data_IF_420743504331
#
_entry.id   IF_420743504331
#
_cell.length_a   1.000
_cell.length_b   1.000
_cell.length_c   1.000
_cell.angle_alpha   90.00
_cell.angle_beta   90.00
_cell.angle_gamma   90.00
#
_symmetry.space_group_name_H-M   'P 1'
#
loop_
_entity.id
_entity.type
_entity.pdbx_description
1 polymer ?
#
# COMPACT_ATOMS: atom_id res chain seq x y z
N UNK A 1 -51.45 4.31 -25.88
CA UNK A 1 -51.39 5.46 -26.31
C UNK A 1 -51.11 6.83 -25.14
N UNK A 2 -49.98 6.34 -24.20
CA UNK A 2 -48.72 6.86 -24.36
C UNK A 2 -48.32 8.53 -24.14
N UNK A 3 -47.80 8.97 -23.50
CA UNK A 3 -46.26 8.57 -23.68
C UNK A 3 -45.80 8.24 -22.02
N UNK A 4 -44.94 7.76 -21.63
CA UNK A 4 -44.23 8.44 -19.90
C UNK A 4 -43.16 8.80 -20.68
N UNK A 5 -42.37 10.19 -19.99
CA UNK A 5 -41.00 10.37 -19.76
C UNK A 5 -40.73 9.94 -18.36
N UNK A 6 -39.88 8.75 -18.97
CA UNK A 6 -38.55 9.04 -17.81
C UNK A 6 -37.54 9.78 -17.48
N UNK A 7 -37.65 10.44 -16.42
CA UNK A 7 -36.45 10.78 -16.18
C UNK A 7 -35.32 9.54 -15.10
N UNK A 8 -34.71 8.92 -16.03
CA UNK A 8 -33.90 8.58 -15.27
C UNK A 8 -32.59 8.64 -16.69
N UNK A 9 -31.89 9.97 -16.00
CA UNK A 9 -30.41 9.89 -15.77
C UNK A 9 -29.81 10.10 -14.99
N UNK A 10 -28.59 9.32 -14.79
CA UNK A 10 -27.71 9.11 -13.28
C UNK A 10 -26.55 10.35 -13.27
N UNK A 11 -26.64 11.30 -12.53
CA UNK A 11 -25.82 12.79 -12.56
C UNK A 11 -24.31 12.18 -12.36
N UNK A 12 -23.17 12.08 -13.76
CA UNK A 12 -22.04 11.96 -13.58
C UNK A 12 -21.04 11.73 -14.91
N UNK A 13 -21.84 11.90 -16.30
CA UNK A 13 -21.11 11.96 -16.78
C UNK A 13 -21.39 13.13 -17.85
N UNK A 14 -20.18 13.71 -18.17
CA UNK A 14 -19.28 14.49 -19.41
C UNK A 14 -20.18 16.12 -19.17
N UNK A 15 -19.02 16.77 -19.13
CA UNK A 15 -18.17 17.45 -20.53
C UNK A 15 -16.88 17.96 -20.44
N UNK A 16 -16.39 18.38 -22.01
CA UNK A 16 -14.97 18.48 -21.99
C UNK A 16 -13.89 19.29 -21.88
N UNK A 17 -12.49 18.71 -21.79
CA UNK A 17 -11.58 19.91 -21.98
C UNK A 17 -11.43 20.79 -22.53
N UNK A 18 -10.40 22.19 -22.37
CA UNK A 18 -10.08 22.79 -22.95
C UNK A 18 -8.23 23.02 -22.90
N UNK A 19 -7.82 22.53 -24.77
CA UNK A 19 -6.69 22.89 -24.61
C UNK A 19 -5.23 23.54 -24.31
N UNK A 20 -4.44 23.98 -24.12
CA UNK A 20 -3.55 24.21 -24.68
C UNK A 20 -2.02 24.84 -23.92
N UNK A 21 -1.06 24.09 -24.51
CA UNK A 21 0.21 24.86 -24.51
C UNK A 21 1.36 24.77 -23.11
N UNK A 22 2.50 24.07 -24.16
CA UNK A 22 4.05 24.60 -24.06
C UNK A 22 4.78 24.07 -22.83
N UNK A 23 5.66 23.53 -23.41
CA UNK A 23 7.23 23.02 -23.01
C UNK A 23 8.32 24.71 -23.13
N UNK A 24 9.25 25.09 -22.25
CA UNK A 24 10.14 25.34 -22.51
C UNK A 24 11.29 24.98 -22.12
N UNK A 25 12.35 24.59 -23.18
CA UNK A 25 13.37 23.97 -22.99
C UNK A 25 14.59 24.95 -21.66
N UNK A 26 15.46 24.78 -21.21
CA UNK A 26 16.98 25.30 -20.35
C UNK A 26 17.91 24.88 -21.13
N UNK A 27 18.95 25.78 -22.03
CA UNK A 27 19.77 25.88 -22.30
C UNK A 27 21.35 25.47 -21.64
N UNK A 28 22.06 24.75 -21.91
CA UNK A 28 23.78 25.33 -21.74
C UNK A 28 24.53 25.82 -20.36
N UNK A 29 25.83 25.59 -19.91
CA UNK A 29 26.85 25.58 -20.22
C UNK A 29 27.96 24.70 -19.55
N UNK A 30 29.51 25.30 -20.48
CA UNK A 30 30.44 24.25 -20.11
C UNK A 30 31.52 24.54 -19.46
N UNK A 31 32.02 23.50 -18.67
CA UNK A 31 33.73 23.34 -18.50
C UNK A 31 34.75 24.57 -17.88
N UNK A 32 35.39 24.42 -17.17
CA UNK A 32 36.69 24.28 -17.42
C UNK A 32 37.54 22.97 -15.86
N UNK A 33 38.57 22.89 -16.52
CA UNK A 33 39.94 22.24 -15.79
C UNK A 33 40.45 22.67 -15.10
N UNK A 34 41.86 22.28 -14.46
CA UNK A 34 42.80 22.00 -14.17
C UNK A 34 43.48 22.02 -12.80
N UNK A 35 43.99 21.26 -12.25
CA UNK A 35 45.26 21.49 -11.38
C UNK A 35 46.42 20.43 -11.21
N UNK A 36 47.62 21.14 -11.43
CA UNK A 36 48.74 20.40 -11.65
C UNK A 36 49.28 19.75 -10.64
N UNK A 37 50.37 18.86 -11.09
CA UNK A 37 51.72 18.15 -10.09
C UNK A 37 52.36 18.87 -9.85
N UNK A 38 53.16 18.46 -8.50
CA UNK A 38 54.47 18.66 -8.23
C UNK A 38 54.44 17.77 -6.61
N UNK A 39 55.40 17.38 -5.94
CA UNK A 39 56.55 16.39 -6.74
C UNK A 39 57.04 15.38 -5.43
N UNK A 40 58.26 14.75 -5.52
CA UNK A 40 58.30 13.33 -4.69
C UNK A 40 59.20 14.21 -3.40
N UNK A 41 59.16 13.55 -2.33
CA UNK A 41 60.42 13.41 -1.78
C UNK A 41 60.87 11.73 -1.09
N UNK A 42 61.56 11.11 -1.02
CA UNK A 42 61.96 9.78 -0.38
C UNK A 42 62.61 9.98 0.46
N UNK A 43 62.74 9.35 1.77
CA UNK A 43 63.80 8.29 2.74
C UNK A 43 63.02 8.62 3.44
N UNK A 44 63.34 6.89 4.19
CA UNK A 44 63.98 6.63 5.76
C UNK A 44 62.45 4.90 5.56
N UNK A 45 62.82 3.57 5.88
CA UNK A 45 63.19 2.56 6.57
C UNK A 45 63.57 1.93 7.37
N UNK A 46 63.19 1.83 8.37
CA UNK A 46 62.93 0.63 9.25
C UNK A 46 63.53 0.90 10.61
N UNK A 47 63.26 1.12 11.64
CA UNK A 47 62.92 -0.13 12.89
C UNK A 47 62.23 0.55 14.22
N UNK A 48 61.26 -0.44 14.38
CA UNK A 48 60.14 -0.31 15.60
C UNK A 48 59.75 -1.94 15.71
N UNK A 49 59.88 -2.71 15.07
CA UNK A 49 58.88 -3.67 15.64
C UNK A 49 59.86 -5.22 16.30
N UNK A 50 61.17 -4.94 16.90
CA UNK A 50 61.31 -6.12 17.88
C UNK A 50 61.90 -5.68 19.27
N UNK A 51 61.08 -4.64 19.56
CA UNK A 51 61.15 -4.21 21.36
C UNK A 51 59.65 -5.21 22.71
N UNK A 52 59.01 -5.62 22.01
CA UNK A 52 58.39 -5.88 23.05
C UNK A 52 58.88 -7.49 23.70
N UNK A 53 59.37 -7.99 22.52
CA UNK A 53 59.31 -9.85 23.43
C UNK A 53 60.48 -9.90 24.49
N UNK A 54 60.98 -8.83 24.55
CA UNK A 54 62.27 -8.57 25.76
C UNK A 54 61.77 -7.55 27.15
N UNK A 55 60.44 -7.33 26.97
CA UNK A 55 59.28 -6.62 28.12
C UNK A 55 59.24 -7.48 29.20
N UNK A 56 58.37 -8.91 28.22
CA UNK A 56 57.40 -9.95 29.04
C UNK A 56 58.28 -11.14 28.89
N UNK A 57 59.07 -11.73 29.77
CA UNK A 57 59.36 -13.25 29.73
C UNK A 57 58.57 -14.48 30.29
N UNK A 58 58.97 -15.23 29.66
CA UNK A 58 58.28 -16.28 29.00
C UNK A 58 56.87 -17.08 30.15
N UNK A 59 56.56 -16.37 31.60
CA UNK A 59 55.82 -16.78 32.26
C UNK A 59 54.42 -16.63 32.10
N UNK A 60 53.70 -15.56 31.16
CA UNK A 60 52.80 -15.02 31.41
C UNK A 60 51.82 -16.13 30.86
N UNK A 61 52.26 -16.81 30.23
CA UNK A 61 51.03 -18.47 29.97
C UNK A 61 49.77 -18.70 30.91
N UNK A 62 49.07 -17.71 31.78
CA UNK A 62 47.96 -18.22 32.02
C UNK A 62 46.38 -17.25 31.66
N UNK A 63 46.53 -16.52 30.58
CA UNK A 63 45.00 -16.56 30.48
C UNK A 63 44.55 -17.47 29.96
N UNK A 64 43.18 -17.72 30.77
CA UNK A 64 42.31 -18.73 30.61
C UNK A 64 41.87 -18.49 29.27
N UNK A 65 42.11 -19.75 27.88
CA UNK A 65 41.99 -19.73 27.04
C UNK A 65 39.94 -19.92 26.70
N UNK A 66 39.34 -18.39 26.65
CA UNK A 66 38.15 -18.67 26.11
C UNK A 66 38.07 -19.57 24.87
N UNK A 67 37.30 -20.74 25.07
CA UNK A 67 37.32 -21.45 23.46
C UNK A 67 36.41 -20.75 22.42
N UNK A 68 37.07 -21.20 21.56
CA UNK A 68 36.63 -20.20 19.62
C UNK A 68 35.29 -20.50 19.65
N UNK A 69 34.45 -21.53 20.24
CA UNK A 69 32.83 -21.53 20.12
C UNK A 69 32.20 -20.77 20.46
N UNK A 70 32.41 -19.84 21.92
CA UNK A 70 31.76 -18.72 22.69
C UNK A 70 32.01 -17.28 21.65
N UNK A 71 33.21 -17.27 20.69
CA UNK A 71 33.24 -15.98 20.12
C UNK A 71 32.35 -16.11 18.73
N UNK A 72 32.06 -17.31 18.19
CA UNK A 72 31.29 -17.04 16.60
C UNK A 72 29.71 -17.04 17.49
N UNK A 73 29.55 -17.47 18.40
CA UNK A 73 28.36 -17.05 18.91
C UNK A 73 27.57 -15.89 19.20
N UNK A 74 28.58 -14.87 19.68
CA UNK A 74 28.46 -13.54 19.56
C UNK A 74 28.73 -12.46 18.48
N UNK A 75 29.65 -12.92 17.60
CA UNK A 75 29.85 -12.31 16.55
C UNK A 75 28.80 -12.78 15.49
N UNK A 76 28.01 -13.80 15.11
CA UNK A 76 26.63 -13.75 14.69
C UNK A 76 25.46 -13.02 15.21
N UNK A 77 25.19 -12.53 16.79
CA UNK A 77 24.39 -11.54 17.34
C UNK A 77 24.29 -10.01 16.29
N UNK A 78 25.77 -10.10 16.72
CA UNK A 78 25.90 -8.68 16.43
C UNK A 78 25.50 -8.28 15.03
N UNK A 79 26.35 -9.40 14.39
CA UNK A 79 26.56 -9.26 12.79
C UNK A 79 24.86 -8.95 12.24
N UNK A 80 23.90 -10.15 13.03
CA UNK A 80 22.77 -10.27 12.57
C UNK A 80 21.76 -8.62 13.27
N UNK A 81 22.62 -8.32 13.93
CA UNK A 81 21.83 -6.80 15.18
C UNK A 81 21.37 -6.06 14.20
N UNK A 82 23.47 -5.66 13.36
CA UNK A 82 23.54 -4.68 12.00
C UNK A 82 23.06 -4.87 11.11
N UNK A 83 22.75 -6.15 10.76
CA UNK A 83 21.97 -6.38 9.24
C UNK A 83 20.44 -6.14 9.56
N UNK A 84 19.98 -5.98 10.41
CA UNK A 84 18.09 -6.15 11.22
C UNK A 84 18.53 -4.36 11.22
N UNK A 85 19.20 -4.22 11.82
CA UNK A 85 19.41 -2.18 11.90
C UNK A 85 19.60 -1.57 10.83
N UNK A 86 20.55 -2.11 10.07
CA UNK A 86 20.87 -1.89 8.19
C UNK A 86 19.30 -1.70 7.87
N UNK A 87 18.86 -2.84 7.63
CA UNK A 87 17.28 -3.25 6.92
C UNK A 87 16.54 -2.22 7.43
N UNK A 88 15.96 -1.93 8.74
CA UNK A 88 15.52 -0.81 9.43
C UNK A 88 15.64 0.28 9.04
N UNK A 89 16.45 0.88 9.05
CA UNK A 89 17.24 2.42 8.71
C UNK A 89 17.04 2.50 7.15
N UNK A 90 17.38 1.38 6.20
CA UNK A 90 17.12 1.60 4.91
C UNK A 90 15.52 2.12 4.32
N UNK A 91 15.15 0.47 5.12
CA UNK A 91 13.28 1.11 5.17
C UNK A 91 13.05 2.59 5.78
N UNK A 92 13.10 3.23 6.95
CA UNK A 92 13.05 4.40 7.71
C UNK A 92 13.79 5.45 7.00
N UNK A 93 14.67 5.16 5.83
CA UNK A 93 15.42 5.97 4.88
C UNK A 93 14.25 6.25 3.59
N UNK A 94 13.84 5.02 3.42
CA UNK A 94 13.50 4.69 2.06
C UNK A 94 11.41 5.61 2.05
N UNK A 95 11.39 5.64 2.97
CA UNK A 95 9.91 6.48 3.85
C UNK A 95 10.20 8.03 3.87
N UNK A 96 11.55 7.87 4.57
CA UNK A 96 12.18 9.44 4.12
C UNK A 96 12.03 10.02 2.88
N UNK A 97 12.69 8.93 1.83
CA UNK A 97 13.18 9.81 0.74
C UNK A 97 11.80 9.60 -0.42
N UNK A 98 10.35 9.20 0.03
CA UNK A 98 9.62 8.96 -0.13
C UNK A 98 8.71 10.40 -0.35
N UNK A 99 8.83 10.89 0.87
CA UNK A 99 8.35 12.30 1.20
C UNK A 99 8.57 13.04 0.15
N UNK A 100 9.85 13.70 -0.17
CA UNK A 100 10.77 14.10 -0.79
C UNK A 100 10.37 14.69 -2.63
N UNK A 101 9.78 13.26 -3.19
CA UNK A 101 9.38 12.91 -4.22
C UNK A 101 7.85 13.55 -4.56
N UNK A 102 7.21 14.23 -3.55
CA UNK A 102 5.89 14.73 -3.81
C UNK A 102 5.54 15.92 -4.44
N UNK A 103 6.51 16.41 -5.31
CA UNK A 103 6.34 17.47 -5.85
C UNK A 103 7.51 18.88 -5.56
N UNK A 104 7.53 19.69 -6.03
CA UNK A 104 8.48 20.85 -6.20
C UNK A 104 7.77 21.75 -5.02
N UNK A 105 8.03 21.47 -3.73
CA UNK A 105 8.38 22.11 -2.49
C UNK A 105 6.97 21.22 -1.18
N UNK A 106 5.89 19.86 -1.85
CA UNK A 106 5.55 19.21 -1.11
C UNK A 106 4.28 19.85 -0.35
N UNK A 107 3.95 21.13 -0.78
CA UNK A 107 2.73 21.66 0.22
C UNK A 107 1.31 21.06 -0.74
N UNK A 108 1.36 20.82 -1.76
CA UNK A 108 0.10 20.54 -2.93
C UNK A 108 -0.08 18.92 -3.14
N UNK A 109 -1.56 18.63 -2.91
CA UNK A 109 -1.98 17.70 -3.26
C UNK A 109 -1.53 17.54 -4.60
N UNK A 110 -1.42 15.56 -4.67
CA UNK A 110 -0.76 15.42 -6.59
C UNK A 110 -1.71 13.91 -6.71
N UNK A 111 -3.13 13.93 -6.98
CA UNK A 111 -3.66 13.24 -7.09
C UNK A 111 -3.49 12.32 -8.13
N UNK A 112 -3.22 12.92 -9.23
CA UNK A 112 -2.81 11.77 -10.92
C UNK A 112 -1.53 11.08 -10.38
N UNK A 113 -0.45 11.53 -10.02
CA UNK A 113 0.80 11.03 -9.48
C UNK A 113 0.73 9.79 -8.55
N UNK A 114 -0.58 10.43 -7.37
CA UNK A 114 -0.65 9.06 -6.50
C UNK A 114 -1.37 8.10 -6.79
N UNK A 115 -2.21 8.46 -8.05
CA UNK A 115 -3.14 7.21 -8.86
C UNK A 115 -2.16 6.55 -9.86
N UNK A 116 -1.09 7.28 -10.95
CA UNK A 116 0.06 6.53 -11.30
C UNK A 116 0.60 5.60 -10.27
N UNK A 117 1.52 5.95 -9.17
CA UNK A 117 2.10 4.80 -8.45
C UNK A 117 1.06 3.75 -7.55
N UNK A 118 -0.35 4.39 -7.16
CA UNK A 118 -1.35 3.05 -6.84
C UNK A 118 -1.62 1.97 -7.88
N UNK A 119 -1.81 2.39 -8.97
CA UNK A 119 -1.61 1.59 -10.22
C UNK A 119 0.12 0.76 -10.59
N UNK A 120 0.86 1.34 -10.77
CA UNK A 120 2.24 0.69 -11.06
C UNK A 120 2.28 -0.45 -9.78
N UNK A 121 1.81 0.00 -7.97
CA UNK A 121 2.04 -1.03 -7.30
C UNK A 121 0.98 -1.94 -7.39
N UNK A 122 -0.14 -1.82 -7.40
CA UNK A 122 -1.33 -2.77 -7.71
C UNK A 122 -0.79 -3.72 -8.72
N UNK A 123 -0.53 -3.61 -9.43
CA UNK A 123 -0.15 -4.15 -11.09
C UNK A 123 0.64 -4.78 -10.79
N UNK A 124 1.76 -4.78 -9.47
CA UNK A 124 2.53 -5.36 -9.38
C UNK A 124 2.42 -6.39 -7.93
N UNK A 125 1.23 -6.63 -7.67
CA UNK A 125 1.14 -7.42 -7.03
C UNK A 125 0.78 -9.11 -7.01
N UNK A 126 1.09 -9.66 -6.93
CA UNK A 126 0.78 -11.86 -7.44
C UNK A 126 -0.46 -11.60 -7.14
N UNK A 127 -1.45 -12.06 -8.15
CA UNK A 127 -2.66 -12.51 -8.43
C UNK A 127 -3.35 -11.03 -9.07
N UNK A 128 -3.30 -9.96 -9.27
CA UNK A 128 -4.00 -9.18 -9.97
C UNK A 128 -3.72 -9.17 -11.21
N UNK A 129 -4.75 -9.30 -12.04
CA UNK A 129 -4.80 -9.19 -13.36
C UNK A 129 -5.08 -8.24 -14.09
N UNK A 130 -6.02 -7.27 -13.57
CA UNK A 130 -5.70 -6.05 -14.14
C UNK A 130 -6.65 -4.58 -13.47
N UNK A 131 -6.21 -3.10 -13.41
CA UNK A 131 -6.45 -2.04 -12.45
C UNK A 131 -7.33 -0.91 -14.02
N UNK A 132 -8.58 -0.89 -13.19
CA UNK A 132 -9.69 -0.39 -13.99
C UNK A 132 -10.34 1.00 -13.30
N UNK A 133 -10.87 1.70 -14.26
CA UNK A 133 -12.18 2.76 -13.64
C UNK A 133 -11.46 3.57 -12.55
N UNK A 134 -10.21 4.05 -12.95
CA UNK A 134 -9.74 4.93 -11.91
C UNK A 134 -10.77 6.47 -12.32
N UNK A 135 -11.20 6.73 -10.78
CA UNK A 135 -11.70 7.94 -10.29
C UNK A 135 -10.91 9.11 -9.74
N UNK A 136 -10.67 10.02 -9.95
CA UNK A 136 -10.35 11.31 -9.21
C UNK A 136 -11.59 12.69 -8.71
N UNK A 137 -11.74 12.14 -7.67
CA UNK A 137 -13.02 13.56 -6.88
C UNK A 137 -12.25 14.25 -6.14
N UNK A 138 -12.17 15.63 -6.13
CA UNK A 138 -12.27 16.82 -5.44
C UNK A 138 -13.12 17.17 -4.02
N UNK A 139 -12.42 16.59 -3.18
CA UNK A 139 -13.14 16.47 -1.90
C UNK A 139 -13.13 17.99 -1.01
N UNK A 140 -12.19 18.80 -1.32
CA UNK A 140 -11.77 20.48 -0.75
C UNK A 140 -10.97 20.77 -1.42
N UNK A 141 -10.00 22.28 -0.72
CA UNK A 141 -9.58 22.92 -1.52
C UNK A 141 -7.87 21.75 -1.12
N UNK A 142 -7.38 21.33 -0.71
CA UNK A 142 -6.79 20.77 -0.80
C UNK A 142 -6.46 18.85 -0.45
N UNK A 143 -7.82 18.26 -0.49
CA UNK A 143 -8.06 17.18 -0.28
C UNK A 143 -9.06 16.46 -1.79
N UNK A 144 -8.72 15.37 -2.08
CA UNK A 144 -8.85 14.56 -3.28
C UNK A 144 -8.23 12.72 -2.62
N UNK A 145 -9.74 12.45 -3.80
CA UNK A 145 -9.72 10.88 -3.13
C UNK A 145 -9.84 10.32 -4.74
N UNK A 146 -9.09 9.18 -4.96
CA UNK A 146 -9.04 8.43 -5.62
C UNK A 146 -9.01 7.01 -5.60
N UNK A 147 -10.01 6.54 -6.75
CA UNK A 147 -10.44 5.29 -6.31
C UNK A 147 -10.01 4.51 -8.09
N UNK A 148 -10.13 3.11 -7.68
CA UNK A 148 -10.11 2.09 -9.01
C UNK A 148 -10.56 1.26 -8.39
N UNK A 149 -10.83 -0.07 -9.73
CA UNK A 149 -11.13 -1.15 -9.22
C UNK A 149 -9.94 -2.26 -9.86
N UNK A 150 -9.78 -3.06 -8.80
CA UNK A 150 -8.64 -3.90 -8.93
C UNK A 150 -8.81 -5.52 -9.27
N UNK A 151 -8.92 -5.83 -10.54
CA UNK A 151 -9.63 -7.33 -10.66
C UNK A 151 -8.39 -8.25 -10.51
N UNK A 152 -8.88 -9.08 -9.98
CA UNK A 152 -7.85 -10.18 -8.82
C UNK A 152 -8.51 -12.20 -9.49
N UNK A 153 -7.24 -12.50 -9.51
CA UNK A 153 -7.55 -14.15 -10.18
C UNK A 153 -8.58 -14.66 -9.44
N UNK A 154 -9.49 -14.98 -9.73
CA UNK A 154 -10.74 -16.42 -8.71
C UNK A 154 -9.65 -17.37 -8.76
N UNK A 155 -8.72 -17.77 -9.07
CA UNK A 155 -8.40 -18.96 -8.53
C UNK A 155 -7.08 -19.41 -7.53
N UNK A 156 -7.01 -18.21 -7.41
CA UNK A 156 -5.83 -18.10 -6.07
C UNK A 156 -7.10 -18.65 -4.91
N UNK A 157 -6.16 -19.61 -3.89
CA UNK A 157 -6.55 -19.80 -3.11
C UNK A 157 -6.79 -18.90 -1.42
N UNK A 158 -7.87 -19.18 -0.39
CA UNK A 158 -8.16 -18.26 0.49
C UNK A 158 -7.12 -17.26 1.17
N UNK A 159 -5.78 -18.24 1.49
CA UNK A 159 -4.77 -17.38 2.06
C UNK A 159 -4.50 -16.43 0.79
N UNK A 160 -3.85 -16.55 -0.66
CA UNK A 160 -3.46 -15.86 -1.86
C UNK A 160 -4.47 -14.43 -1.45
N UNK A 161 -5.70 -14.93 -1.57
CA UNK A 161 -7.00 -13.66 -1.33
C UNK A 161 -6.59 -12.62 -0.59
N UNK A 162 -6.28 -13.05 0.51
CA UNK A 162 -5.85 -12.51 1.77
C UNK A 162 -4.76 -11.66 1.31
N UNK A 163 -3.67 -12.06 1.14
CA UNK A 163 -2.40 -11.52 1.07
C UNK A 163 -2.62 -10.45 -0.24
N UNK A 164 -3.32 -10.79 -0.96
CA UNK A 164 -3.82 -9.93 -2.11
C UNK A 164 -3.62 -8.72 -1.49
N UNK A 165 -5.87 -9.04 -0.73
CA UNK A 165 -6.46 -7.27 -0.23
C UNK A 165 -4.89 -6.72 0.64
N UNK A 166 -4.36 -7.29 1.29
CA UNK A 166 -3.22 -6.92 2.52
C UNK A 166 -2.29 -6.15 1.77
N UNK A 167 -1.51 -6.57 0.26
CA UNK A 167 -0.68 -5.62 -0.45
C UNK A 167 -1.24 -4.52 -1.11
N UNK A 168 -2.62 -4.81 -1.82
CA UNK A 168 -3.37 -3.75 -2.31
C UNK A 168 -3.48 -2.54 -0.73
N UNK A 169 -3.97 -3.12 0.17
CA UNK A 169 -4.13 -1.89 1.00
C UNK A 169 -2.84 -1.26 1.46
N UNK A 170 -1.58 -1.88 1.49
CA UNK A 170 -0.04 -1.58 1.36
C UNK A 170 -0.03 -0.20 0.46
N UNK A 171 -0.36 -0.66 -1.30
CA UNK A 171 -0.01 0.19 -2.24
C UNK A 171 -0.77 1.14 -1.93
N UNK A 172 -2.36 1.12 -1.05
CA UNK A 172 -3.17 2.42 -1.34
C UNK A 172 -2.40 3.37 -0.07
N UNK A 173 -1.76 2.51 0.99
CA UNK A 173 -1.20 3.72 1.79
C UNK A 173 -0.06 4.20 1.43
N UNK A 174 1.11 3.47 0.60
CA UNK A 174 1.91 3.97 -0.06
C UNK A 174 2.15 5.24 -0.70
N UNK A 175 0.64 4.61 -1.62
CA UNK A 175 0.17 6.03 -2.60
C UNK A 175 0.11 7.24 -2.63
N UNK A 176 -0.89 6.89 -1.31
CA UNK A 176 -1.66 7.94 -0.31
C UNK A 176 -0.92 9.06 0.08
N UNK A 177 -1.30 10.28 0.68
CA UNK A 177 -0.85 11.29 1.71
C UNK A 177 -0.76 12.89 0.94
N UNK A 178 -0.38 13.82 1.87
CA UNK A 178 -0.21 15.23 1.06
C UNK A 178 -1.88 15.43 0.69
N UNK A 179 -2.77 15.14 1.47
CA UNK A 179 -4.05 15.47 0.68
C UNK A 179 -5.11 14.78 -0.15
N UNK A 180 -4.26 13.47 -0.77
CA UNK A 180 -4.80 12.75 -1.21
C UNK A 180 -5.21 11.07 -0.33
N UNK A 181 -6.33 10.82 -0.65
CA UNK A 181 -6.93 9.66 -0.32
C UNK A 181 -7.04 8.63 -1.66
N UNK A 182 -6.28 7.75 -1.41
CA UNK A 182 -6.39 6.17 -2.15
C UNK A 182 -7.20 5.32 -1.61
N UNK A 183 -7.87 4.59 -2.26
CA UNK A 183 -9.13 3.68 -1.82
C UNK A 183 -9.18 2.65 -3.32
N UNK A 184 -9.32 1.54 -3.34
CA UNK A 184 -9.75 0.43 -4.21
C UNK A 184 -11.17 -0.86 -3.80
N UNK A 185 -11.59 -1.31 -5.11
CA UNK A 185 -12.42 -2.37 -5.14
C UNK A 185 -11.32 -3.21 -5.55
N UNK A 186 -11.19 -4.53 -4.61
CA UNK A 186 -10.90 -5.52 -5.05
C UNK A 186 -11.61 -6.75 -5.67
N UNK A 187 -12.32 -6.91 -7.05
CA UNK A 187 -13.29 -7.66 -7.83
C UNK A 187 -12.54 -9.09 -7.66
N UNK A 188 -13.12 -9.91 -7.17
CA UNK A 188 -12.62 -11.39 -6.38
C UNK A 188 -13.84 -12.33 -6.97
N UNK A 189 -14.18 -12.23 -8.36
CA UNK A 189 -15.11 -13.09 -8.71
C UNK A 189 -15.95 -12.50 -8.56
N UNK A 190 -17.44 -13.35 -7.17
CA UNK A 190 -18.51 -12.63 -7.18
C UNK A 190 -18.22 -11.75 -6.33
N UNK A 191 -17.21 -11.18 -5.43
CA UNK A 191 -17.05 -10.04 -4.16
C UNK A 191 -16.06 -9.07 -4.67
N UNK A 192 -16.63 -8.27 -4.78
CA UNK A 192 -16.15 -6.47 -4.66
C UNK A 192 -16.15 -5.93 -3.60
N UNK A 193 -14.59 -6.15 -2.65
CA UNK A 193 -13.91 -5.50 -1.53
C UNK A 193 -13.41 -4.23 -1.57
N UNK A 194 -13.89 -3.40 -0.92
CA UNK A 194 -13.29 -2.10 -0.18
C UNK A 194 -11.84 -2.52 -0.18
N UNK A 195 -11.48 -1.61 -0.55
CA UNK A 195 -9.46 -1.75 0.39
C UNK A 195 -9.05 -0.12 0.22
N UNK A 196 -8.40 0.12 1.55
CA UNK A 196 -8.05 1.23 2.18
C UNK A 196 -6.69 1.03 2.47
N UNK A 197 -6.31 2.50 3.09
CA UNK A 197 -4.95 1.59 3.87
C UNK A 197 -4.77 1.29 5.20
N UNK A 198 -6.30 1.28 5.68
CA UNK A 198 -6.20 0.28 6.54
C UNK A 198 -6.27 -1.03 6.35
N UNK A 199 -5.03 -1.88 6.27
CA UNK A 199 -4.91 -3.32 6.01
C UNK A 199 -6.13 -4.40 6.77
N UNK A 200 -6.16 -3.83 8.06
CA UNK A 200 -7.14 -4.41 9.27
C UNK A 200 -8.68 -4.42 8.44
N UNK A 201 -9.15 -3.29 8.57
CA UNK A 201 -10.60 -2.98 8.01
C UNK A 201 -10.88 -3.63 6.58
N UNK A 202 -9.69 -2.83 5.92
CA UNK A 202 -9.94 -3.93 4.49
C UNK A 202 -9.79 -5.67 4.17
N UNK A 203 -9.01 -6.20 5.14
CA UNK A 203 -9.09 -7.66 5.32
C UNK A 203 -10.58 -8.18 6.31
N UNK A 204 -11.01 -7.11 7.24
CA UNK A 204 -12.44 -7.45 7.81
C UNK A 204 -13.49 -7.81 6.70
N UNK A 205 -13.68 -6.55 5.88
CA UNK A 205 -14.10 -6.16 4.52
C UNK A 205 -14.60 -7.51 3.70
N UNK A 206 -13.29 -8.10 3.31
CA UNK A 206 -12.64 -9.53 2.92
C UNK A 206 -13.55 -10.51 3.66
N UNK A 207 -13.40 -10.90 4.80
CA UNK A 207 -13.97 -11.67 5.80
C UNK A 207 -15.09 -11.42 5.88
N UNK A 208 -15.63 -10.57 6.13
CA UNK A 208 -17.17 -10.08 5.84
C UNK A 208 -17.90 -10.52 4.90
N UNK A 209 -17.91 -10.27 3.29
CA UNK A 209 -17.85 -10.31 2.36
C UNK A 209 -17.91 -11.95 1.66
N UNK A 210 -16.99 -12.59 2.33
CA UNK A 210 -16.48 -13.92 1.81
C UNK A 210 -17.88 -14.64 2.80
N UNK A 211 -18.40 -14.39 4.05
CA UNK A 211 -19.06 -14.92 5.11
C UNK A 211 -20.51 -14.54 4.79
N UNK A 212 -20.48 -13.41 4.23
CA UNK A 212 -22.00 -13.18 3.16
C UNK A 212 -22.18 -13.84 1.84
N UNK A 213 -21.17 -14.18 1.07
CA UNK A 213 -21.12 -14.59 -0.03
C UNK A 213 -21.49 -16.20 0.24
N UNK A 214 -21.22 -17.09 1.29
CA UNK A 214 -21.68 -18.66 1.74
C UNK A 214 -22.97 -18.03 2.17
N UNK A 215 -24.22 -17.81 2.36
CA UNK A 215 -25.29 -17.61 2.89
C UNK A 215 -25.72 -18.24 1.16
N UNK A 216 -26.68 -19.28 1.56
CA UNK A 216 -27.62 -19.78 0.00
C UNK A 216 -28.54 -19.14 -0.28
N UNK A 217 -28.48 -18.29 -1.86
CA UNK A 217 -29.19 -17.25 -2.41
C UNK A 217 -28.51 -16.37 -2.51
N UNK A 218 -27.32 -16.00 -2.22
CA UNK A 218 -26.47 -15.15 -2.52
C UNK A 218 -25.46 -15.14 -3.81
N UNK A 219 -25.89 -14.43 -4.72
CA UNK A 219 -25.07 -14.35 -6.17
C UNK A 219 -23.74 -13.50 -6.16
N UNK A 220 -24.01 -12.43 -5.38
CA UNK A 220 -22.46 -11.56 -5.51
C UNK A 220 -22.87 -10.64 -4.01
N UNK A 221 -21.75 -10.17 -3.86
CA UNK A 221 -21.16 -8.78 -2.40
C UNK A 221 -20.43 -7.99 -2.73
N UNK A 222 -21.17 -7.04 -2.33
CA UNK A 222 -20.11 -5.88 -2.06
C UNK A 222 -20.19 -5.06 -1.07
N UNK A 223 -18.78 -5.20 -0.44
CA UNK A 223 -18.45 -5.25 1.08
C UNK A 223 -17.41 -3.88 0.73
N UNK A 224 -17.88 -2.63 1.23
CA UNK A 224 -17.13 -1.25 0.97
C UNK A 224 -17.14 -0.11 1.79
N UNK A 225 -16.52 0.93 2.00
CA UNK A 225 -17.09 1.79 2.91
C UNK A 225 -17.99 3.11 2.06
N UNK A 226 -18.38 3.81 2.77
CA UNK A 226 -19.30 4.62 1.91
C UNK A 226 -18.52 5.65 1.50
N UNK A 227 -18.94 6.57 0.77
CA UNK A 227 -18.36 7.95 -0.23
C UNK A 227 -17.64 8.82 0.92
N UNK A 228 -17.84 8.72 2.57
CA UNK A 228 -17.36 9.71 3.50
C UNK A 228 -15.75 9.45 3.69
N UNK A 229 -14.99 10.85 4.26
CA UNK A 229 -13.20 10.45 4.58
C UNK A 229 -13.38 9.36 5.68
N UNK A 230 -14.24 9.49 6.71
CA UNK A 230 -14.39 8.17 7.69
C UNK A 230 -14.64 6.54 7.34
N UNK A 231 -14.21 6.37 6.01
CA UNK A 231 -14.21 5.20 4.81
C UNK A 231 -14.20 4.18 5.94
N UNK A 232 -13.16 4.19 7.10
CA UNK A 232 -12.49 3.01 8.09
C UNK A 232 -14.00 2.74 9.53
N UNK A 233 -14.34 3.75 9.60
CA UNK A 233 -15.45 3.70 10.36
C UNK A 233 -16.59 2.46 10.27
N UNK A 234 -16.67 1.64 11.46
CA UNK A 234 -17.54 0.34 11.29
C UNK A 234 -19.29 0.58 10.91
N UNK A 235 -19.88 2.18 11.54
CA UNK A 235 -20.88 1.83 11.64
C UNK A 235 -21.06 2.74 9.78
N UNK A 236 -20.03 2.80 9.39
CA UNK A 236 -20.43 3.49 7.93
C UNK A 236 -19.92 2.49 6.79
N UNK A 237 -19.17 1.38 7.75
CA UNK A 237 -19.36 0.20 6.02
C UNK A 237 -20.80 0.11 5.58
N UNK A 238 -20.54 -0.57 4.27
CA UNK A 238 -21.77 -0.31 3.69
C UNK A 238 -21.64 -1.92 3.06
N UNK A 239 -22.57 -3.31 2.78
CA UNK A 239 -22.59 -4.15 2.29
C UNK A 239 -23.83 -4.30 1.25
N UNK A 240 -23.96 -4.73 0.22
CA UNK A 240 -24.80 -4.92 -0.55
C UNK A 240 -24.56 -6.14 -1.13
N UNK A 241 -26.11 -7.03 -0.43
CA UNK A 241 -26.13 -8.31 -1.25
C UNK A 241 -26.95 -8.29 -2.73
N UNK A 242 -26.30 -8.94 -3.73
CA UNK A 242 -27.05 -9.54 -4.99
C UNK A 242 -27.88 -10.92 -5.02
N UNK A 243 -28.60 -10.85 -4.97
CA UNK A 243 -29.16 -12.18 -4.35
C UNK A 243 -30.57 -12.58 -5.48
N UNK A 244 -31.02 -13.73 -6.39
CA UNK A 244 -32.18 -13.53 -7.01
C UNK A 244 -33.51 -14.20 -6.05
N UNK A 245 -33.17 -14.18 -4.95
CA UNK A 245 -34.48 -14.41 -3.93
C UNK A 245 -35.18 -13.13 -3.66
N UNK A 246 -36.35 -13.26 -3.75
CA UNK A 246 -38.07 -12.67 -3.37
C UNK A 246 -38.93 -12.48 -1.95
N UNK A 247 -39.06 -11.37 -1.62
CA UNK A 247 -40.13 -11.04 -0.62
C UNK A 247 -39.35 -11.90 0.73
N UNK A 248 -40.21 -13.04 1.37
CA UNK A 248 -39.49 -13.79 2.93
C UNK A 248 -38.41 -14.83 2.51
N UNK A 249 -37.93 -14.74 1.43
CA UNK A 249 -36.35 -15.86 1.13
C UNK A 249 -35.52 -14.11 1.27
N UNK A 250 -35.62 -13.18 0.67
CA UNK A 250 -35.02 -11.92 0.40
C UNK A 250 -34.71 -11.38 1.91
N UNK A 251 -35.82 -11.32 2.73
CA UNK A 251 -35.53 -10.87 3.86
C UNK A 251 -35.05 -11.68 5.03
N UNK A 252 -34.75 -12.86 4.76
CA UNK A 252 -33.79 -14.05 5.55
C UNK A 252 -32.78 -13.76 5.27
N UNK A 253 -32.47 -13.73 4.14
CA UNK A 253 -30.86 -13.40 3.64
C UNK A 253 -30.25 -12.03 3.90
N UNK A 254 -31.66 -10.83 4.32
CA UNK A 254 -30.52 -9.97 4.38
C UNK A 254 -30.60 -9.78 6.03
N UNK A 255 -31.55 -10.58 6.54
CA UNK A 255 -31.34 -10.35 8.08
C UNK A 255 -30.38 -11.17 8.68
N UNK A 256 -29.83 -12.74 7.74
CA UNK A 256 -29.00 -13.29 8.17
C UNK A 256 -27.51 -12.70 7.77
N UNK A 257 -27.39 -11.59 6.57
CA UNK A 257 -26.34 -10.84 6.05
C UNK A 257 -25.94 -9.70 7.26
N UNK A 258 -27.01 -8.95 7.75
CA UNK A 258 -26.86 -8.39 8.41
C UNK A 258 -26.11 -8.63 10.00
N UNK A 259 -26.90 -9.79 10.62
CA UNK A 259 -25.57 -10.87 11.81
C UNK A 259 -24.62 -10.63 11.27
N UNK A 260 -24.36 -11.52 10.24
CA UNK A 260 -22.83 -11.80 10.24
C UNK A 260 -22.21 -10.37 9.85
N UNK A 261 -22.87 -9.38 9.38
CA UNK A 261 -21.47 -7.72 8.87
C UNK A 261 -21.63 -7.56 10.48
N UNK A 262 -22.30 -7.09 11.48
CA UNK A 262 -22.83 -6.46 12.87
C UNK A 262 -22.04 -7.21 13.63
N UNK A 263 -21.43 -8.36 13.50
CA UNK A 263 -20.41 -9.18 14.04
C UNK A 263 -19.30 -8.36 14.43
N UNK A 264 -18.81 -7.75 13.11
CA UNK A 264 -17.75 -7.60 12.60
C UNK A 264 -17.92 -5.62 12.45
N UNK A 265 -18.52 -5.55 11.69
CA UNK A 265 -19.13 -3.89 11.98
C UNK A 265 -20.58 -3.41 12.75
N UNK A 266 -20.27 -3.29 13.69
CA UNK A 266 -21.66 -2.60 14.54
C UNK A 266 -21.95 -1.57 13.90
N UNK A 267 -22.82 -1.56 13.54
CA UNK A 267 -24.02 -0.29 12.76
C UNK A 267 -24.11 -0.07 11.69
N UNK A 268 -23.09 -1.21 10.87
CA UNK A 268 -22.77 -0.71 9.20
C UNK A 268 -24.66 -1.36 8.51
N UNK A 269 -24.54 -0.43 7.32
CA UNK A 269 -25.60 -0.79 6.44
C UNK A 269 -25.74 -2.04 5.80
N UNK A 270 -26.50 -2.64 5.65
CA UNK A 270 -26.79 -3.84 4.90
C UNK A 270 -28.11 -3.45 3.97
N UNK A 271 -27.84 -3.48 2.68
CA UNK A 271 -29.06 -3.52 1.88
C UNK A 271 -29.04 -4.86 0.88
N UNK A 272 -30.08 -5.10 -0.01
CA UNK A 272 -30.55 -5.93 -1.17
C UNK A 272 -30.46 -4.83 -2.26
N UNK A 273 -29.54 -5.47 -3.29
CA UNK A 273 -30.02 -5.17 -4.68
C UNK A 273 -30.50 -6.50 -5.63
N UNK A 274 -31.45 -6.07 -6.57
CA UNK A 274 -32.19 -6.58 -7.40
C UNK A 274 -30.89 -7.14 -8.91
N UNK A 275 -30.71 -8.96 -9.07
CA UNK A 275 -30.14 -8.67 -10.37
C UNK A 275 -29.43 -8.42 -11.50
#
# INVERSE_FOLDING_TARGET
MDARRTDDDPPWFERPLPDGRRAAAVPGRHAAAASGRLAAADSGRHASDDDLDRAFGPDTAAVRAVTGAQRLRRGSLVLLGFVVAGVVIAVVLSTIVGSVQNGVGGVFPQPQAALDRFRADASAVPGVQAVQDPTTDKQAFAAYDVAAVVVVDTALSPGQQVDVVTRLSAAAADAGGNGVRVTAIARIGALDVGVSADATVSRQRFEVARSVADIGGVMAVRCSSGPERTADDAALQRVVVVTGGTGAVLDAVVATASERTHAVFPGATVTAADR
#
